data_IF_647579037624
#
_entry.id   IF_647579037624
#
_cell.length_a   1.000
_cell.length_b   1.000
_cell.length_c   1.000
_cell.angle_alpha   90.00
_cell.angle_beta   90.00
_cell.angle_gamma   90.00
#
_symmetry.space_group_name_H-M   'P 1'
#
loop_
_entity.id
_entity.type
_entity.pdbx_description
1 polymer ?
#
# COMPACT_ATOMS: atom_id res chain seq x y z
N UNK A 1 28.41 2.85 -9.75
CA UNK A 1 27.34 3.28 -10.02
C UNK A 1 26.37 2.49 -8.84
N UNK A 2 25.41 3.21 -7.68
CA UNK A 2 25.13 2.34 -6.94
C UNK A 2 23.90 1.75 -7.16
N UNK A 3 23.86 0.32 -7.49
CA UNK A 3 23.01 -0.43 -7.29
C UNK A 3 21.83 -0.24 -6.32
N UNK A 4 21.13 0.42 -6.48
CA UNK A 4 19.88 0.11 -4.63
C UNK A 4 19.27 -1.58 -5.76
N UNK A 5 19.94 -2.35 -4.82
CA UNK A 5 18.95 -3.23 -4.87
C UNK A 5 17.57 -3.06 -4.41
N UNK A 6 16.62 -3.09 -5.23
CA UNK A 6 15.21 -3.00 -4.98
C UNK A 6 14.96 -4.03 -4.24
N UNK A 7 14.41 -4.03 -3.17
CA UNK A 7 13.87 -5.55 -2.34
C UNK A 7 12.70 -6.45 -3.97
N UNK A 8 13.38 -7.25 -3.87
CA UNK A 8 12.72 -7.88 -5.33
C UNK A 8 11.07 -8.73 -4.03
N UNK A 9 10.15 -7.88 -4.30
CA UNK A 9 9.13 -8.22 -3.44
C UNK A 9 8.41 -9.75 -4.42
N UNK A 10 8.95 -10.86 -4.22
CA UNK A 10 8.11 -11.66 -4.54
C UNK A 10 7.02 -12.47 -4.45
N UNK A 11 5.66 -13.10 -5.04
CA UNK A 11 4.41 -12.73 -4.87
C UNK A 11 4.35 -14.30 -4.12
N UNK A 12 4.04 -14.06 -3.26
CA UNK A 12 3.98 -15.55 -2.44
C UNK A 12 3.33 -17.00 -3.36
N UNK A 13 2.02 -16.47 -4.12
CA UNK A 13 1.43 -17.60 -4.83
C UNK A 13 1.90 -18.61 -6.28
N UNK A 14 3.19 -17.21 -6.81
CA UNK A 14 3.41 -17.28 -7.84
C UNK A 14 4.86 -17.19 -8.12
N UNK A 15 5.24 -16.60 -7.49
CA UNK A 15 7.20 -16.22 -7.23
C UNK A 15 7.27 -14.87 -8.66
N UNK A 16 6.39 -14.70 -9.19
CA UNK A 16 6.72 -13.18 -9.80
C UNK A 16 6.22 -12.28 -9.47
N UNK A 17 7.61 -11.40 -9.54
CA UNK A 17 7.72 -9.99 -9.28
C UNK A 17 6.45 -9.17 -8.78
N UNK A 18 6.24 -9.03 -7.51
CA UNK A 18 4.83 -8.18 -7.26
C UNK A 18 5.46 -6.40 -7.97
N UNK A 19 4.22 -5.43 -8.22
CA UNK A 19 4.77 -4.13 -8.50
C UNK A 19 3.63 -3.28 -7.36
N UNK A 20 4.83 -2.20 -7.34
CA UNK A 20 4.00 -1.27 -6.17
C UNK A 20 2.72 -0.18 -6.68
N UNK A 21 1.66 -0.45 -6.23
CA UNK A 21 0.48 0.40 -6.72
C UNK A 21 0.44 1.30 -5.45
N UNK A 22 -0.23 2.69 -6.11
CA UNK A 22 -0.32 3.59 -5.04
C UNK A 22 -1.96 4.05 -5.34
N UNK A 23 -2.90 3.10 -4.42
CA UNK A 23 -4.28 3.31 -4.46
C UNK A 23 -5.00 3.57 -3.53
N UNK A 24 -5.94 4.94 -4.09
CA UNK A 24 -6.73 6.21 -3.39
C UNK A 24 -8.18 6.10 -3.65
N UNK A 25 -8.39 6.00 -2.85
CA UNK A 25 -9.93 5.51 -2.74
C UNK A 25 -10.46 7.17 -1.68
N UNK A 26 -11.51 7.80 -2.55
CA UNK A 26 -12.32 8.64 -1.70
C UNK A 26 -13.26 7.82 -1.00
N UNK A 27 -13.61 7.99 -0.13
CA UNK A 27 -14.81 7.19 0.79
C UNK A 27 -15.94 8.15 1.10
N UNK A 28 -15.75 9.67 1.34
CA UNK A 28 -16.90 10.51 1.44
C UNK A 28 -15.79 11.79 1.54
N UNK A 29 -16.92 13.20 1.23
CA UNK A 29 -16.12 14.31 1.08
C UNK A 29 -15.44 14.49 2.22
N UNK A 30 -14.95 14.40 2.68
CA UNK A 30 -14.04 15.04 3.93
C UNK A 30 -12.98 13.63 4.05
N UNK A 31 -13.09 12.21 3.71
CA UNK A 31 -11.97 11.65 3.66
C UNK A 31 -11.69 10.48 2.61
N UNK A 32 -10.34 10.65 2.46
CA UNK A 32 -9.24 9.93 1.74
C UNK A 32 -8.49 8.91 1.73
N UNK A 33 -8.87 7.69 1.65
CA UNK A 33 -7.86 6.68 2.20
C UNK A 33 -6.83 6.39 0.71
N UNK A 34 -5.57 6.32 1.21
CA UNK A 34 -4.15 6.25 0.46
C UNK A 34 -3.47 4.57 0.87
N UNK A 35 -3.64 3.69 -0.16
CA UNK A 35 -2.72 2.46 0.13
C UNK A 35 -1.49 2.32 -0.61
N UNK A 36 -0.67 1.89 -0.13
CA UNK A 36 0.73 1.16 -0.76
C UNK A 36 0.36 0.18 -0.70
N UNK A 37 0.25 -0.34 -1.89
CA UNK A 37 -0.09 -1.70 -2.34
C UNK A 37 0.65 -2.87 -2.95
N UNK A 38 1.49 -3.66 -2.78
CA UNK A 38 2.38 -4.64 -3.88
C UNK A 38 0.96 -5.82 -4.47
N UNK A 39 1.18 -5.50 -5.78
CA UNK A 39 0.40 -7.06 -6.74
C UNK A 39 1.37 -6.88 -7.64
N UNK A 40 0.38 -8.83 -8.01
CA UNK A 40 1.15 -9.45 -9.08
C UNK A 40 0.26 -9.36 -10.31
N UNK A 41 1.34 -8.70 -11.15
CA UNK A 41 0.47 -8.83 -12.51
C UNK A 41 -0.35 -9.85 -12.95
N UNK A 42 0.22 -11.46 -12.97
CA UNK A 42 -0.34 -12.72 -12.87
C UNK A 42 -1.06 -12.65 -12.19
N UNK A 43 -1.12 -13.37 -11.19
CA UNK A 43 -2.36 -13.67 -10.34
C UNK A 43 -2.91 -13.03 -9.35
N UNK A 44 -2.82 -11.73 -9.37
CA UNK A 44 -3.76 -10.68 -8.88
C UNK A 44 -3.94 -10.23 -7.42
N UNK A 45 -2.38 -11.60 -6.95
CA UNK A 45 -2.31 -11.14 -5.64
C UNK A 45 -2.30 -9.97 -5.05
N UNK A 46 -2.93 -9.47 -4.25
CA UNK A 46 -2.70 -7.97 -3.24
C UNK A 46 -1.79 -7.96 -2.02
N UNK A 47 -0.50 -7.15 -1.86
CA UNK A 47 -0.70 -7.07 -0.09
C UNK A 47 -0.60 -5.64 -0.30
N UNK A 48 -1.36 -5.16 0.96
CA UNK A 48 -0.99 -4.06 1.34
C UNK A 48 -0.57 -3.38 2.61
N UNK A 49 0.99 -2.91 2.23
CA UNK A 49 1.44 -2.50 3.24
C UNK A 49 1.67 -1.10 4.30
N UNK A 50 0.87 -0.10 3.09
CA UNK A 50 0.79 0.65 4.40
C UNK A 50 -0.32 1.76 4.16
N UNK A 51 -1.43 2.28 4.70
CA UNK A 51 -2.15 3.00 4.66
C UNK A 51 -2.22 3.90 5.67
N UNK A 52 -2.63 5.15 4.99
CA UNK A 52 -2.53 6.58 5.35
C UNK A 52 -4.07 6.61 5.12
N UNK A 53 -5.20 7.29 6.11
CA UNK A 53 -6.04 8.01 6.29
C UNK A 53 -6.16 9.36 6.14
N UNK A 54 -6.51 10.08 5.31
CA UNK A 54 -6.76 11.53 5.72
C UNK A 54 -8.19 11.75 5.57
N UNK A 55 -8.44 12.49 6.88
CA UNK A 55 -9.54 12.82 7.51
C UNK A 55 -9.57 14.27 7.72
N UNK A 56 -10.97 15.25 7.24
CA UNK A 56 -11.12 16.38 7.38
C UNK A 56 -12.43 16.85 8.40
N UNK A 57 -12.04 17.67 9.41
CA UNK A 57 -13.14 17.79 10.27
C UNK A 57 -12.77 19.22 10.50
N UNK A 58 -13.62 19.70 10.27
CA UNK A 58 -13.92 21.44 10.09
C UNK A 58 -12.76 21.55 9.63
N UNK A 59 -11.58 23.00 10.49
CA UNK A 59 -10.18 23.45 9.90
C UNK A 59 -9.30 22.07 10.19
N UNK A 60 -9.90 21.45 11.15
CA UNK A 60 -8.34 20.12 11.70
C UNK A 60 -8.28 18.99 10.15
N UNK A 61 -7.05 18.72 9.88
CA UNK A 61 -6.75 17.52 9.05
C UNK A 61 -6.49 16.38 10.40
N UNK A 62 -6.84 15.08 10.31
CA UNK A 62 -6.48 14.11 11.06
C UNK A 62 -6.14 13.18 9.97
N UNK A 63 -4.73 12.91 10.71
CA UNK A 63 -3.64 12.02 9.54
C UNK A 63 -3.19 10.30 10.34
N UNK A 64 -4.45 9.25 9.80
CA UNK A 64 -3.90 8.06 10.34
C UNK A 64 -3.16 7.16 9.72
N UNK A 65 -1.79 6.91 10.55
CA UNK A 65 -0.77 5.47 9.38
C UNK A 65 -0.97 4.32 10.57
N UNK A 66 -1.73 3.30 9.20
CA UNK A 66 -1.57 2.24 9.42
C UNK A 66 -0.17 1.53 8.65
N UNK A 67 0.37 0.56 9.07
CA UNK A 67 1.45 -0.41 8.69
C UNK A 67 1.19 -1.75 9.01
N UNK A 68 0.81 -2.54 7.93
CA UNK A 68 1.03 -3.79 8.06
C UNK A 68 2.43 -4.76 8.21
N UNK A 69 2.18 -5.06 9.18
CA UNK A 69 3.18 -5.96 9.36
C UNK A 69 3.21 -7.45 8.86
N UNK A 70 3.42 -7.16 7.61
CA UNK A 70 3.79 -8.84 6.82
C UNK A 70 4.38 -9.40 7.43
N UNK A 71 5.23 -9.59 8.43
CA UNK A 71 6.33 -10.18 9.04
C UNK A 71 5.63 -11.35 9.92
N UNK A 72 5.89 -12.60 9.10
CA UNK A 72 6.22 -14.05 10.05
C UNK A 72 4.78 -14.62 10.09
N UNK A 73 4.07 -15.63 9.65
CA UNK A 73 3.37 -16.79 10.37
C UNK A 73 3.98 -18.09 9.56
#
# INVERSE_FOLDING_TARGET
MYQLKKPVNTCPKCGSSLLLAIETNKYKSREVIIAYTYMCPICRYKNVVEQVTVKANGDKIFITKFKSNAEKS
#
